data_IF_662286486543
#
_entry.id   IF_662286486543
#
_cell.length_a   1.000
_cell.length_b   1.000
_cell.length_c   1.000
_cell.angle_alpha   90.00
_cell.angle_beta   90.00
_cell.angle_gamma   90.00
#
_symmetry.space_group_name_H-M   'P 1'
#
loop_
_entity.id
_entity.type
_entity.pdbx_description
1 polymer ?
#
# COMPACT_ATOMS: atom_id res chain seq x y z
N UNK A 1 18.27 1.04 2.59
CA UNK A 1 17.36 -0.39 1.44
C UNK A 1 17.25 0.23 -0.09
N UNK A 2 17.71 0.39 -0.76
CA UNK A 2 17.65 1.02 -2.41
C UNK A 2 15.76 0.58 -2.51
N UNK A 3 15.34 2.12 -3.26
CA UNK A 3 14.02 1.74 -3.89
C UNK A 3 13.57 0.38 -4.57
N UNK A 4 12.72 -0.08 -4.91
CA UNK A 4 12.19 -0.94 -5.31
C UNK A 4 12.40 -0.72 -6.65
N UNK A 5 12.12 -1.57 -7.77
CA UNK A 5 11.92 -1.39 -9.41
C UNK A 5 10.67 -1.41 -9.35
N UNK A 6 10.05 -1.01 -10.53
CA UNK A 6 9.05 -1.14 -11.27
C UNK A 6 8.18 -2.48 -11.09
N UNK A 7 8.99 -3.04 -12.15
CA UNK A 7 8.80 -4.33 -12.29
C UNK A 7 8.40 -5.42 -11.20
N UNK A 8 9.14 -5.19 -9.67
CA UNK A 8 8.65 -5.34 -7.99
C UNK A 8 7.60 -5.31 -7.89
N UNK A 9 6.76 -3.93 -8.34
CA UNK A 9 5.85 -3.21 -7.99
C UNK A 9 4.11 -3.67 -9.20
N UNK A 10 4.59 -4.36 -10.10
CA UNK A 10 3.09 -4.46 -11.26
C UNK A 10 2.48 -5.52 -10.56
N UNK A 11 3.06 -6.58 -9.44
CA UNK A 11 1.46 -7.20 -9.20
C UNK A 11 0.56 -6.77 -8.07
N UNK A 12 1.13 -5.60 -7.54
CA UNK A 12 0.27 -4.56 -6.65
C UNK A 12 -0.56 -3.53 -7.16
N UNK A 13 -0.29 -4.00 -8.60
CA UNK A 13 -0.98 -2.48 -9.40
C UNK A 13 -3.07 -2.84 -8.97
N UNK A 14 -3.51 -1.95 -8.48
CA UNK A 14 -4.98 -2.35 -8.75
C UNK A 14 -5.57 -0.95 -9.39
N UNK A 15 -6.61 -1.46 -10.10
CA UNK A 15 -7.96 0.15 -9.99
C UNK A 15 -8.90 0.07 -9.51
N UNK A 16 -8.85 1.22 -8.35
CA UNK A 16 -9.95 1.56 -7.17
C UNK A 16 -10.68 2.72 -7.89
N UNK A 17 -11.66 2.40 -7.67
CA UNK A 17 -13.15 3.50 -7.97
C UNK A 17 -13.18 4.77 -6.95
N UNK A 18 -12.78 6.09 -6.96
CA UNK A 18 -12.60 7.11 -6.27
C UNK A 18 -13.98 8.50 -6.69
N UNK A 19 -14.99 8.13 -6.06
CA UNK A 19 -15.49 9.54 -6.37
C UNK A 19 -16.35 9.10 -7.62
N UNK A 20 -16.72 7.87 -8.02
CA UNK A 20 -16.82 7.60 -9.57
C UNK A 20 -15.59 7.69 -10.46
N UNK A 21 -14.59 8.13 -10.27
CA UNK A 21 -13.10 7.98 -11.50
C UNK A 21 -12.54 7.04 -11.33
N UNK A 22 -12.57 5.74 -12.10
CA UNK A 22 -11.20 4.67 -12.09
C UNK A 22 -9.90 5.22 -11.81
N UNK A 23 -8.99 5.32 -10.93
CA UNK A 23 -8.04 5.42 -10.14
C UNK A 23 -6.72 4.05 -10.53
N UNK A 24 -5.74 4.16 -11.43
CA UNK A 24 -4.94 3.27 -11.52
C UNK A 24 -3.86 3.46 -10.06
N UNK A 25 -3.66 2.32 -9.13
CA UNK A 25 -2.70 2.81 -8.11
C UNK A 25 -2.63 1.49 -7.29
N UNK A 26 -1.41 1.81 -5.94
CA UNK A 26 -0.66 0.10 -5.92
C UNK A 26 -2.23 -0.21 -5.04
N UNK A 27 -1.59 -1.33 -4.19
CA UNK A 27 -2.43 -1.78 -3.33
C UNK A 27 -1.84 -1.43 -2.00
N UNK A 28 -1.98 -1.85 -0.95
CA UNK A 28 -1.36 -1.26 0.81
C UNK A 28 -0.32 -2.14 0.96
N UNK A 29 0.13 -2.91 0.08
CA UNK A 29 1.57 -3.69 0.31
C UNK A 29 2.16 -3.18 -0.72
N UNK A 30 2.21 -2.42 -2.19
CA UNK A 30 2.75 -1.68 -3.31
C UNK A 30 2.90 -0.54 -2.48
N UNK A 31 2.02 0.02 -1.86
CA UNK A 31 2.41 1.62 -0.85
C UNK A 31 3.54 1.67 0.08
N UNK A 32 3.32 0.28 0.68
CA UNK A 32 4.20 -0.01 1.88
C UNK A 32 6.13 -0.11 1.30
N UNK A 33 5.80 -1.15 0.19
CA UNK A 33 6.80 -1.20 -0.60
C UNK A 33 7.80 0.19 -1.10
N UNK A 34 7.37 1.42 -1.50
CA UNK A 34 7.62 2.20 -1.69
C UNK A 34 7.99 3.39 -0.86
N UNK A 35 6.76 3.39 0.70
CA UNK A 35 7.92 4.10 1.76
C UNK A 35 8.62 3.51 2.71
N UNK A 36 9.40 2.20 2.63
CA UNK A 36 10.48 1.41 3.29
C UNK A 36 12.57 2.34 2.77
N UNK A 37 11.60 3.58 2.49
CA UNK A 37 13.28 4.74 2.42
C UNK A 37 13.73 4.97 3.97
N UNK A 38 14.70 5.22 3.97
CA UNK A 38 15.10 5.99 5.05
C UNK A 38 14.75 7.71 5.23
N UNK A 39 14.22 8.44 4.58
CA UNK A 39 13.76 9.55 4.86
C UNK A 39 12.42 9.68 5.51
N UNK A 40 12.69 10.21 6.30
CA UNK A 40 12.06 10.95 7.91
C UNK A 40 10.80 11.12 7.28
N UNK A 41 9.87 11.64 6.00
CA UNK A 41 9.11 12.17 5.91
C UNK A 41 7.99 10.72 5.65
N UNK A 42 8.87 9.56 5.44
CA UNK A 42 7.75 8.23 4.47
C UNK A 42 7.63 7.50 6.10
N UNK A 43 8.48 8.08 7.47
CA UNK A 43 7.70 7.26 8.76
C UNK A 43 5.98 7.39 8.84
N UNK A 44 5.65 8.82 9.01
CA UNK A 44 4.12 8.88 9.25
C UNK A 44 3.37 7.85 7.88
N UNK A 45 3.85 7.89 6.97
CA UNK A 45 2.98 7.26 5.85
C UNK A 45 2.92 5.77 6.42
N UNK A 46 4.16 5.30 6.30
CA UNK A 46 4.44 3.58 6.65
C UNK A 46 3.63 3.63 8.15
N UNK A 47 3.29 4.38 9.19
CA UNK A 47 2.63 3.66 10.26
C UNK A 47 1.10 3.60 10.13
N UNK A 48 0.64 4.93 8.69
CA UNK A 48 -0.53 4.53 8.77
C UNK A 48 -0.85 3.56 7.71
N UNK A 49 -0.42 3.40 6.85
CA UNK A 49 -0.19 2.14 6.14
C UNK A 49 -0.44 0.71 6.57
N UNK A 50 0.54 0.86 7.42
CA UNK A 50 0.96 -0.80 8.67
C UNK A 50 -0.17 -1.24 9.37
N UNK A 51 -1.15 0.55 9.95
CA UNK A 51 -2.45 0.27 10.24
C UNK A 51 -3.52 -0.09 9.02
N UNK A 52 -3.61 0.99 8.19
CA UNK A 52 -4.55 -0.28 7.32
C UNK A 52 -4.38 -1.58 7.11
N UNK A 53 -3.16 -1.66 6.67
CA UNK A 53 -2.92 -3.50 6.51
C UNK A 53 -3.51 -4.42 7.57
N UNK A 54 -3.34 -4.09 9.23
CA UNK A 54 -3.61 -4.80 10.04
C UNK A 54 -5.42 -4.90 9.89
N UNK A 55 -5.81 -3.66 9.80
CA UNK A 55 -7.18 -3.92 10.07
C UNK A 55 -8.04 -4.93 8.86
N UNK A 56 -8.02 -4.33 7.83
CA UNK A 56 -7.91 -5.42 6.07
C UNK A 56 -7.68 -6.57 6.40
N UNK A 57 -6.35 -6.95 7.20
CA UNK A 57 -6.59 -8.71 7.53
C UNK A 57 -7.44 -8.99 8.55
N UNK A 58 -7.19 -8.06 9.79
CA UNK A 58 -9.13 -8.36 10.43
C UNK A 58 -10.31 -8.29 10.15
N UNK A 59 -10.62 -7.99 9.27
CA UNK A 59 -11.82 -7.51 8.42
C UNK A 59 -11.94 -9.09 7.70
N UNK A 60 -10.90 -9.39 7.28
CA UNK A 60 -10.61 -10.66 6.31
C UNK A 60 -10.92 -11.89 7.44
N UNK A 61 -10.26 -12.29 8.26
CA UNK A 61 -10.22 -13.03 8.84
C UNK A 61 -11.97 -13.03 9.98
N UNK A 62 -12.36 -12.16 9.88
CA UNK A 62 -14.19 -12.33 10.76
C UNK A 62 -14.83 -12.19 9.59
N UNK A 63 -14.82 -12.36 8.34
CA UNK A 63 -15.49 -12.87 7.66
C UNK A 63 -15.47 -14.57 7.16
N UNK A 64 -14.74 -15.01 7.56
CA UNK A 64 -14.29 -16.36 7.14
C UNK A 64 -14.74 -17.20 8.29
#
# INVERSE_FOLDING_TARGET
MPSKSFEELRQHIQTVVLHGIPLVTLDVDGMLHTKRTTRASDIPDRLKLERLKNALREQTQNLS
#
